data_IF_748678560154
#
_entry.id   IF_748678560154
#
_cell.length_a   1.000
_cell.length_b   1.000
_cell.length_c   1.000
_cell.angle_alpha   90.00
_cell.angle_beta   90.00
_cell.angle_gamma   90.00
#
_symmetry.space_group_name_H-M   'P 1'
#
loop_
_entity.id
_entity.type
_entity.pdbx_description
1 polymer ?
#
# COMPACT_ATOMS: atom_id res chain seq x y z
N UNK A 1 -15.15 59.70 7.69
CA UNK A 1 -14.75 58.86 8.09
C UNK A 1 -14.32 57.68 7.65
N UNK A 2 -12.61 57.53 8.04
CA UNK A 2 -12.41 56.42 7.48
C UNK A 2 -11.27 55.70 8.30
N UNK A 3 -11.74 54.40 8.41
CA UNK A 3 -11.22 53.25 9.69
C UNK A 3 -10.62 52.25 8.59
N UNK A 4 -8.93 52.72 8.82
CA UNK A 4 -7.90 51.69 8.77
C UNK A 4 -8.29 50.70 9.36
N UNK A 5 -8.18 49.49 8.43
CA UNK A 5 -7.91 48.03 9.24
C UNK A 5 -6.49 47.37 9.17
N UNK A 6 -5.69 47.48 10.57
CA UNK A 6 -3.84 47.10 10.48
C UNK A 6 -4.69 45.53 10.23
N UNK A 7 -4.52 45.04 9.04
CA UNK A 7 -3.95 43.36 9.24
C UNK A 7 -2.50 43.15 9.96
N UNK A 8 -2.95 42.35 10.95
CA UNK A 8 -2.28 41.51 11.76
C UNK A 8 -1.54 39.91 10.89
N UNK A 9 0.13 40.17 10.62
CA UNK A 9 0.46 39.06 9.84
C UNK A 9 0.88 37.87 10.80
N UNK A 10 0.41 37.35 11.66
CA UNK A 10 0.52 35.80 12.05
C UNK A 10 1.46 34.78 11.30
N UNK A 11 2.65 35.00 11.46
CA UNK A 11 3.48 34.15 11.15
C UNK A 11 3.69 32.87 11.66
N UNK A 12 3.20 32.03 11.20
CA UNK A 12 2.94 30.98 11.12
C UNK A 12 4.12 29.96 10.75
N UNK A 13 4.76 29.64 12.53
CA UNK A 13 6.43 29.11 12.35
C UNK A 13 5.81 27.83 11.87
N UNK A 14 6.93 27.29 10.71
CA UNK A 14 7.20 25.58 10.36
C UNK A 14 7.92 24.96 11.32
N UNK A 15 6.89 24.25 12.36
CA UNK A 15 7.37 22.70 13.26
C UNK A 15 7.59 21.90 12.05
N UNK A 16 9.20 21.58 11.66
CA UNK A 16 8.93 20.58 10.95
C UNK A 16 9.40 19.16 12.12
N UNK A 17 8.41 18.31 11.96
CA UNK A 17 8.74 16.83 13.11
C UNK A 17 9.33 15.67 12.28
N UNK A 18 10.23 14.85 12.57
CA UNK A 18 11.19 14.61 12.19
C UNK A 18 10.48 12.95 11.89
N UNK A 19 10.55 12.36 10.72
CA UNK A 19 9.90 10.81 10.17
C UNK A 19 8.63 10.75 9.05
N UNK A 20 8.21 12.09 8.43
CA UNK A 20 7.43 11.48 7.27
C UNK A 20 8.41 11.05 5.88
N UNK A 21 9.34 9.96 5.79
CA UNK A 21 9.85 9.78 4.26
C UNK A 21 8.50 9.95 3.11
N UNK A 22 8.87 11.37 2.66
CA UNK A 22 8.09 12.05 1.73
C UNK A 22 8.15 11.06 0.27
N UNK A 23 6.43 10.13 -0.09
CA UNK A 23 6.60 9.19 -1.57
C UNK A 23 6.37 10.77 -2.49
N UNK A 24 7.76 11.18 -2.43
CA UNK A 24 7.84 12.46 -3.40
C UNK A 24 9.07 12.28 -3.75
N UNK A 25 9.94 10.89 -4.39
CA UNK A 25 10.88 11.13 -5.29
C UNK A 25 11.56 9.74 -5.12
N UNK A 26 10.74 8.21 -6.30
CA UNK A 26 11.31 7.17 -6.76
C UNK A 26 11.31 7.23 -8.02
N UNK A 27 12.11 8.46 -8.36
CA UNK A 27 12.69 8.45 -9.79
C UNK A 27 14.49 8.03 -9.74
N UNK A 28 14.53 6.61 -10.18
CA UNK A 28 15.59 6.00 -10.25
C UNK A 28 17.02 5.35 -9.26
N UNK A 29 17.18 3.95 -9.72
CA UNK A 29 18.41 3.32 -9.75
C UNK A 29 18.45 3.30 -7.38
N UNK A 30 18.60 2.08 -7.31
CA UNK A 30 19.15 1.29 -6.33
C UNK A 30 19.43 0.48 -6.63
N UNK A 31 20.72 0.02 -6.95
CA UNK A 31 21.35 -1.16 -7.04
C UNK A 31 21.15 -2.29 -5.88
N UNK A 32 21.33 -3.63 -6.14
CA UNK A 32 21.75 -4.13 -5.08
C UNK A 32 22.40 -5.75 -6.13
N UNK A 33 23.37 -5.56 -6.38
CA UNK A 33 24.18 -7.08 -6.81
C UNK A 33 23.82 -8.27 -5.77
N UNK A 34 23.71 -9.66 -6.61
CA UNK A 34 23.77 -10.92 -5.91
C UNK A 34 23.84 -11.66 -7.14
N UNK A 35 25.01 -12.58 -7.70
CA UNK A 35 24.28 -13.24 -8.99
C UNK A 35 24.13 -14.57 -9.07
N UNK A 36 23.22 -14.66 -10.04
CA UNK A 36 23.02 -15.89 -10.58
C UNK A 36 23.42 -15.77 -12.28
N UNK A 37 23.79 -16.68 -12.76
CA UNK A 37 23.89 -16.70 -14.06
C UNK A 37 23.85 -15.86 -15.26
N UNK A 38 25.26 -15.52 -15.72
CA UNK A 38 25.69 -15.07 -17.22
C UNK A 38 24.64 -15.51 -18.21
N UNK A 39 23.56 -15.59 -18.15
CA UNK A 39 22.62 -16.09 -18.94
C UNK A 39 22.84 -15.13 -20.81
N UNK A 40 23.52 -15.62 -21.51
CA UNK A 40 23.78 -14.96 -22.96
C UNK A 40 22.81 -14.09 -23.43
N UNK A 41 22.91 -12.29 -23.65
CA UNK A 41 21.88 -12.24 -24.49
C UNK A 41 21.46 -12.04 -25.02
N UNK A 42 19.79 -12.35 -25.40
CA UNK A 42 19.25 -12.86 -26.31
C UNK A 42 19.76 -11.70 -27.49
N UNK A 43 20.08 -11.81 -28.42
CA UNK A 43 20.56 -11.32 -29.35
C UNK A 43 18.88 -11.23 -30.90
N UNK A 44 17.62 -10.70 -30.18
CA UNK A 44 16.98 -10.63 -31.05
C UNK A 44 16.44 -8.71 -31.12
N UNK A 45 15.39 -8.85 -31.69
CA UNK A 45 15.04 -7.08 -31.99
C UNK A 45 13.17 -7.38 -31.85
N UNK A 46 12.73 -6.11 -30.96
CA UNK A 46 11.92 -5.79 -30.49
C UNK A 46 11.02 -5.33 -32.09
N UNK A 47 9.74 -6.17 -32.13
CA UNK A 47 9.07 -5.36 -33.52
C UNK A 47 7.64 -4.87 -33.04
N UNK A 48 7.25 -3.71 -33.74
CA UNK A 48 5.64 -3.47 -33.41
C UNK A 48 4.74 -3.28 -34.56
N UNK A 49 3.71 -3.93 -34.48
CA UNK A 49 2.46 -3.56 -35.39
C UNK A 49 1.38 -3.09 -35.00
N UNK A 50 0.01 -3.15 -35.70
CA UNK A 50 -0.99 -2.33 -35.12
C UNK A 50 -1.66 -3.68 -34.09
N UNK A 51 -1.23 -4.76 -33.68
CA UNK A 51 -1.37 -5.60 -32.94
C UNK A 51 -1.23 -5.44 -31.39
N UNK A 52 0.52 -4.92 -31.62
CA UNK A 52 1.52 -4.93 -30.69
C UNK A 52 2.76 -5.20 -30.61
N UNK A 53 3.43 -5.62 -29.38
CA UNK A 53 4.91 -5.53 -29.61
C UNK A 53 5.19 -7.06 -29.74
N UNK A 54 6.31 -7.53 -30.40
CA UNK A 54 6.78 -8.92 -30.21
C UNK A 54 8.07 -8.87 -30.26
N UNK A 55 8.65 -10.01 -30.38
CA UNK A 55 10.27 -10.10 -30.04
C UNK A 55 10.73 -10.81 -31.61
N UNK A 56 11.84 -10.67 -31.97
CA UNK A 56 12.09 -11.51 -33.33
C UNK A 56 13.44 -12.13 -33.02
N UNK A 57 13.67 -13.58 -33.27
CA UNK A 57 15.39 -13.66 -32.71
C UNK A 57 16.20 -14.05 -33.95
N UNK A 58 17.26 -14.03 -33.69
CA UNK A 58 17.79 -13.92 -34.91
C UNK A 58 17.74 -15.20 -36.14
N UNK A 59 17.34 -16.12 -35.95
CA UNK A 59 16.81 -16.95 -37.23
C UNK A 59 15.56 -16.78 -37.25
N UNK A 60 14.54 -15.78 -37.32
CA UNK A 60 13.57 -15.11 -37.91
C UNK A 60 12.19 -16.00 -36.43
N UNK A 61 12.13 -16.97 -35.61
CA UNK A 61 11.27 -17.14 -34.75
C UNK A 61 10.96 -15.96 -33.65
N UNK A 62 9.99 -16.54 -33.06
CA UNK A 62 9.49 -15.64 -32.11
C UNK A 62 8.68 -16.17 -30.65
N UNK A 63 8.89 -15.78 -29.44
CA UNK A 63 8.17 -16.54 -28.66
C UNK A 63 6.89 -16.06 -28.49
N UNK A 64 5.65 -17.68 -28.26
CA UNK A 64 4.39 -16.95 -28.61
C UNK A 64 3.69 -18.67 -27.27
N UNK A 65 2.90 -17.92 -26.63
CA UNK A 65 2.49 -18.50 -25.62
C UNK A 65 3.24 -18.41 -24.05
N UNK A 66 3.99 -18.30 -24.29
CA UNK A 66 5.99 -18.07 -23.18
C UNK A 66 5.95 -17.32 -22.79
N UNK A 67 6.83 -17.23 -21.31
CA UNK A 67 7.56 -16.69 -20.75
C UNK A 67 8.87 -16.46 -21.76
N UNK A 68 9.79 -15.15 -21.79
CA UNK A 68 10.87 -15.31 -22.13
C UNK A 68 12.08 -13.95 -21.09
N UNK A 69 13.05 -14.40 -20.93
CA UNK A 69 14.00 -13.71 -20.10
C UNK A 69 14.56 -12.93 -21.59
N UNK A 70 14.91 -11.32 -21.41
CA UNK A 70 15.13 -10.89 -22.32
C UNK A 70 16.42 -9.76 -21.43
N UNK A 71 17.44 -9.81 -22.00
CA UNK A 71 18.72 -9.35 -21.14
C UNK A 71 18.09 -8.43 -19.96
N UNK A 72 17.81 -9.81 -18.92
CA UNK A 72 17.78 -10.03 -17.54
C UNK A 72 16.51 -9.74 -17.26
N UNK A 73 15.22 -9.33 -18.03
CA UNK A 73 13.88 -8.69 -17.58
C UNK A 73 13.29 -9.88 -18.51
N UNK A 74 12.33 -11.00 -17.25
CA UNK A 74 11.07 -11.78 -17.78
C UNK A 74 9.90 -11.07 -18.63
N UNK A 75 9.51 -11.12 -19.79
CA UNK A 75 8.20 -10.49 -20.04
C UNK A 75 7.87 -11.57 -20.56
N UNK A 76 6.00 -11.75 -21.34
CA UNK A 76 5.31 -12.80 -21.13
C UNK A 76 4.60 -12.70 -22.55
N UNK A 77 4.41 -13.42 -23.47
CA UNK A 77 3.40 -13.23 -25.11
C UNK A 77 2.35 -14.22 -24.80
N UNK A 78 1.39 -13.98 -25.92
CA UNK A 78 -0.02 -14.54 -25.93
C UNK A 78 0.20 -15.43 -26.81
N UNK A 79 -0.72 -16.40 -27.34
CA UNK A 79 -0.61 -17.31 -28.84
C UNK A 79 -0.17 -16.98 -29.37
N UNK A 80 -0.33 -16.05 -29.91
CA UNK A 80 0.21 -15.12 -31.28
C UNK A 80 1.46 -14.65 -31.61
N UNK A 81 2.25 -14.65 -30.20
CA UNK A 81 3.50 -13.90 -30.08
C UNK A 81 3.67 -12.73 -29.39
N UNK A 82 2.45 -11.80 -29.22
CA UNK A 82 2.61 -10.58 -28.99
C UNK A 82 2.79 -10.59 -27.00
N UNK A 83 3.06 -9.55 -26.52
CA UNK A 83 4.10 -9.14 -25.90
C UNK A 83 2.64 -8.23 -25.00
N UNK A 84 2.46 -9.32 -23.80
CA UNK A 84 0.92 -9.06 -22.93
C UNK A 84 1.96 -8.04 -21.50
N UNK A 85 1.23 -6.69 -21.50
CA UNK A 85 1.36 -6.29 -20.39
C UNK A 85 0.16 -6.18 -19.23
N UNK A 86 0.26 -5.03 -18.27
CA UNK A 86 -1.18 -5.66 -17.21
C UNK A 86 -1.13 -6.73 -16.56
N UNK A 87 -1.89 -7.08 -15.74
CA UNK A 87 -2.30 -8.21 -14.89
C UNK A 87 -2.74 -9.54 -15.79
N UNK A 88 -1.63 -10.54 -15.42
CA UNK A 88 -1.66 -11.87 -15.99
C UNK A 88 -1.54 -13.24 -15.34
N UNK A 89 -2.98 -13.56 -15.17
CA UNK A 89 -3.18 -14.90 -14.33
C UNK A 89 -2.28 -15.90 -14.82
N UNK A 90 -1.42 -16.82 -13.73
CA UNK A 90 -0.91 -17.96 -13.71
C UNK A 90 -1.78 -18.78 -13.30
N UNK A 91 -1.30 -20.66 -13.47
CA UNK A 91 -1.20 -20.99 -12.29
C UNK A 91 -1.31 -20.94 -10.89
N UNK A 92 -0.61 -20.03 -10.75
CA UNK A 92 -0.02 -19.88 -8.93
C UNK A 92 -0.76 -18.99 -8.40
N UNK A 93 -0.96 -17.74 -9.30
CA UNK A 93 -1.92 -16.34 -8.69
C UNK A 93 -1.61 -15.35 -9.81
N UNK A 94 -1.62 -13.89 -9.62
CA UNK A 94 -1.55 -12.82 -10.40
C UNK A 94 0.09 -12.25 -10.43
N UNK A 95 0.45 -12.38 -11.83
CA UNK A 95 1.62 -11.37 -12.09
C UNK A 95 1.13 -9.93 -12.73
N UNK A 96 2.42 -8.95 -12.72
CA UNK A 96 1.90 -7.69 -12.85
C UNK A 96 3.02 -7.89 -13.84
N UNK A 97 2.75 -7.39 -15.41
CA UNK A 97 3.39 -7.01 -16.48
C UNK A 97 2.97 -5.26 -16.95
N UNK A 98 4.49 -4.15 -16.16
CA UNK A 98 4.69 -2.88 -16.54
C UNK A 98 4.24 -2.47 -17.70
N UNK A 99 3.94 -1.52 -18.08
CA UNK A 99 3.26 -0.77 -19.41
C UNK A 99 4.85 -1.27 -20.62
N UNK A 100 6.24 -1.24 -20.01
CA UNK A 100 7.29 -1.78 -20.85
C UNK A 100 7.07 -3.25 -21.21
N UNK A 101 6.23 -3.93 -20.72
CA UNK A 101 6.54 -5.32 -20.65
C UNK A 101 7.26 -6.22 -19.88
N UNK A 102 7.96 -5.38 -18.59
CA UNK A 102 9.33 -5.94 -17.81
C UNK A 102 7.83 -6.31 -16.84
N UNK A 103 8.13 -7.71 -16.61
CA UNK A 103 7.39 -8.19 -15.56
C UNK A 103 8.13 -7.42 -13.93
N UNK A 104 7.13 -6.93 -13.10
CA UNK A 104 6.97 -6.91 -11.98
C UNK A 104 8.33 -7.77 -11.00
N UNK A 105 8.90 -7.28 -10.41
CA UNK A 105 9.64 -7.53 -9.18
C UNK A 105 8.57 -7.77 -7.91
N UNK A 106 9.59 -8.25 -6.91
CA UNK A 106 8.82 -7.85 -5.40
C UNK A 106 8.73 -6.41 -5.12
N UNK A 107 8.04 -6.42 -4.37
CA UNK A 107 7.56 -5.07 -3.75
C UNK A 107 6.31 -4.11 -4.13
N UNK A 108 6.15 -2.95 -3.94
CA UNK A 108 4.70 -1.95 -4.13
C UNK A 108 4.69 -1.90 -5.37
N UNK A 109 3.67 -2.46 -5.86
CA UNK A 109 3.04 -1.96 -7.66
C UNK A 109 2.13 -0.72 -7.97
N UNK A 110 1.88 0.40 -7.92
CA UNK A 110 0.69 1.27 -8.61
C UNK A 110 0.19 1.14 -9.74
N UNK A 111 -1.21 0.54 -10.17
CA UNK A 111 -1.99 0.28 -11.18
C UNK A 111 -2.83 1.26 -10.98
N UNK A 112 -3.14 2.31 -11.78
CA UNK A 112 -4.17 3.51 -11.92
C UNK A 112 -4.46 4.10 -10.61
N UNK A 113 -3.66 4.39 -9.75
CA UNK A 113 -3.73 4.74 -8.56
C UNK A 113 -4.14 3.87 -7.09
N UNK A 114 -4.19 2.64 -7.56
CA UNK A 114 -4.22 1.39 -6.38
C UNK A 114 -2.80 1.02 -6.45
N UNK A 115 -2.97 0.32 -4.98
CA UNK A 115 -1.47 -0.04 -4.29
C UNK A 115 -1.73 -1.34 -4.75
N UNK A 116 -0.95 -2.91 -5.04
CA UNK A 116 -0.90 -4.06 -4.91
C UNK A 116 0.60 -3.99 -4.28
N UNK A 117 0.95 -5.29 -3.56
CA UNK A 117 2.24 -5.87 -3.04
C UNK A 117 2.93 -7.24 -3.61
N UNK A 118 3.58 -7.31 -4.40
CA UNK A 118 4.12 -8.39 -5.10
C UNK A 118 5.15 -9.30 -4.35
N UNK A 119 5.07 -10.60 -3.85
CA UNK A 119 6.48 -11.23 -3.54
C UNK A 119 6.30 -12.32 -3.57
N UNK A 120 7.24 -13.35 -3.51
CA UNK A 120 7.76 -14.75 -3.44
C UNK A 120 8.62 -14.59 -5.01
N UNK A 121 9.15 -15.94 -4.94
CA UNK A 121 9.81 -16.15 -6.48
C UNK A 121 9.28 -17.22 -7.01
N UNK A 122 8.45 -16.64 -8.20
CA UNK A 122 8.92 -16.12 -8.64
C UNK A 122 7.67 -14.90 -7.80
N UNK A 123 7.74 -13.68 -8.29
CA UNK A 123 6.72 -12.61 -7.52
C UNK A 123 5.48 -12.43 -7.90
N UNK A 124 4.59 -12.33 -6.96
CA UNK A 124 2.73 -12.68 -7.54
C UNK A 124 2.09 -11.91 -6.19
N UNK A 125 1.64 -11.33 -6.66
CA UNK A 125 0.60 -10.66 -6.18
C UNK A 125 -0.06 -10.58 -4.77
N UNK A 126 0.29 -10.46 -3.48
CA UNK A 126 -0.65 -10.90 -2.63
C UNK A 126 -2.15 -10.31 -2.43
N UNK A 127 -2.68 -11.54 -2.23
CA UNK A 127 -3.89 -11.64 -2.29
C UNK A 127 -4.73 -11.36 -0.92
N UNK A 128 -5.54 -10.77 -0.12
CA UNK A 128 -6.17 -10.39 0.99
C UNK A 128 -5.64 -10.35 1.97
N UNK A 129 -6.34 -9.78 2.98
CA UNK A 129 -5.72 -10.12 4.77
C UNK A 129 -4.26 -9.39 5.10
N UNK A 130 -4.50 -9.23 6.04
CA UNK A 130 -2.75 -8.99 6.59
C UNK A 130 -1.81 -8.92 5.78
N UNK A 131 -0.94 -7.47 5.81
CA UNK A 131 0.13 -7.75 5.19
C UNK A 131 1.35 -7.02 6.18
N UNK A 132 2.71 -7.59 6.39
CA UNK A 132 3.64 -7.26 7.05
C UNK A 132 4.86 -6.90 5.97
N UNK A 133 5.40 -5.61 6.16
CA UNK A 133 6.42 -5.24 4.95
C UNK A 133 7.48 -4.48 6.28
N UNK A 134 8.25 -4.31 6.58
CA UNK A 134 9.42 -3.30 6.99
C UNK A 134 8.81 -3.36 8.75
N UNK A 135 8.12 -4.74 9.15
CA UNK A 135 7.72 -3.75 10.75
C UNK A 135 6.39 -3.28 10.86
N UNK A 136 5.64 -2.65 9.57
CA UNK A 136 4.89 -1.98 9.32
C UNK A 136 3.24 -2.94 8.72
N UNK A 137 2.17 -2.79 9.56
CA UNK A 137 1.00 -3.54 8.49
C UNK A 137 0.25 -2.80 7.67
N UNK A 138 0.03 -3.84 6.81
CA UNK A 138 -0.87 -2.88 5.81
C UNK A 138 -2.26 -4.09 5.34
N UNK A 139 -3.31 -3.72 5.10
CA UNK A 139 -4.49 -4.73 4.61
C UNK A 139 -4.93 -4.67 3.29
N UNK A 140 -4.59 -6.23 2.80
CA UNK A 140 -5.29 -6.08 1.00
C UNK A 140 -6.78 -6.63 1.03
N UNK A 141 -7.52 -5.81 0.08
CA UNK A 141 -8.81 -6.51 -0.12
C UNK A 141 -8.11 -8.02 -0.72
N UNK A 142 -9.45 -8.87 -1.23
CA UNK A 142 -9.39 -10.14 -2.06
C UNK A 142 -9.47 -9.59 -3.32
N UNK A 143 -8.96 -8.50 -4.12
CA UNK A 143 -8.43 -8.45 -4.97
C UNK A 143 -6.73 -8.07 -4.93
N UNK A 144 -6.65 -7.80 -3.99
CA UNK A 144 -4.97 -7.75 -3.87
C UNK A 144 -4.67 -6.13 -4.06
N UNK A 145 -5.67 -5.42 -3.67
CA UNK A 145 -5.97 -4.05 -3.79
C UNK A 145 -5.39 -3.60 -2.17
N UNK A 146 -4.81 -2.67 -1.77
CA UNK A 146 -4.17 -2.03 -0.47
C UNK A 146 -5.41 -1.29 -0.10
N UNK A 147 -6.01 -1.41 0.74
CA UNK A 147 -7.17 -0.62 1.92
C UNK A 147 -6.20 0.58 2.45
N UNK A 148 -7.10 1.60 2.31
CA UNK A 148 -7.20 2.88 3.34
C UNK A 148 -8.60 3.18 3.81
N UNK A 149 -8.71 3.90 5.06
CA UNK A 149 -9.44 3.78 5.81
C UNK A 149 -9.33 2.95 6.97
N UNK A 150 -11.05 2.85 7.44
CA UNK A 150 -11.99 1.80 8.23
C UNK A 150 -11.84 0.55 7.67
N UNK A 151 -11.68 -0.93 8.21
CA UNK A 151 -11.93 -2.04 7.70
C UNK A 151 -12.17 -2.77 9.34
N UNK A 152 -13.49 -3.72 8.68
CA UNK A 152 -13.59 -4.64 9.98
C UNK A 152 -12.75 -5.79 9.70
N UNK A 153 -12.17 -6.76 10.50
CA UNK A 153 -11.70 -7.60 10.31
C UNK A 153 -11.92 -8.28 10.97
N UNK A 154 -13.09 -9.44 11.29
CA UNK A 154 -13.66 -10.15 12.20
C UNK A 154 -14.00 -9.51 13.07
N UNK A 155 -14.42 -9.43 14.03
CA UNK A 155 -15.40 -8.69 15.12
C UNK A 155 -14.66 -7.21 15.18
N UNK A 156 -13.56 -6.96 15.28
CA UNK A 156 -12.65 -6.18 15.25
C UNK A 156 -12.76 -4.74 14.28
N UNK A 157 -12.50 -3.43 14.34
CA UNK A 157 -12.44 -2.22 13.71
C UNK A 157 -10.76 -1.73 13.86
N UNK A 158 -9.91 -1.62 12.55
CA UNK A 158 -8.60 -0.99 12.58
C UNK A 158 -8.66 0.21 11.72
N UNK A 159 -7.75 0.83 11.45
CA UNK A 159 -7.93 2.04 10.15
C UNK A 159 -6.38 2.22 9.73
N UNK A 160 -6.71 1.96 8.53
CA UNK A 160 -5.27 1.78 7.49
C UNK A 160 -4.85 3.37 7.17
N UNK A 161 -4.56 4.05 7.48
CA UNK A 161 -3.87 5.62 7.13
C UNK A 161 -3.88 5.57 5.68
N UNK A 162 -3.62 6.73 5.08
CA UNK A 162 -3.83 7.06 3.61
C UNK A 162 -2.69 6.55 2.70
N UNK A 163 -1.60 5.95 3.65
CA UNK A 163 -0.42 5.45 3.08
C UNK A 163 -0.42 4.03 3.04
N UNK A 164 -1.84 3.27 3.80
CA UNK A 164 -2.02 1.97 3.92
C UNK A 164 -1.42 1.46 5.18
N UNK A 165 -0.48 2.16 5.53
CA UNK A 165 0.27 1.38 7.67
C UNK A 165 -1.35 1.84 8.32
N UNK A 166 -1.31 0.62 8.83
CA UNK A 166 -1.86 0.34 9.84
C UNK A 166 -1.68 1.62 11.44
N UNK A 167 -2.91 2.12 11.45
CA UNK A 167 -2.77 3.16 12.74
C UNK A 167 -2.92 2.47 13.81
N UNK A 168 -1.79 2.67 15.16
CA UNK A 168 -2.05 2.91 16.50
C UNK A 168 -1.81 4.02 17.00
N UNK A 169 -2.21 3.95 18.39
CA UNK A 169 -2.45 5.42 19.54
C UNK A 169 -3.97 6.21 19.08
N UNK A 170 -3.19 7.17 19.13
CA UNK A 170 -4.56 8.59 19.19
C UNK A 170 -4.92 8.94 17.65
N UNK A 171 -6.22 8.93 17.32
CA UNK A 171 -6.27 9.13 16.12
C UNK A 171 -7.28 10.38 15.81
N UNK A 172 -7.37 11.66 15.54
CA UNK A 172 -8.27 12.21 15.05
C UNK A 172 -9.02 12.39 13.61
N UNK A 173 -10.07 11.91 13.13
CA UNK A 173 -10.59 11.85 12.00
C UNK A 173 -11.78 12.60 12.01
N UNK A 174 -12.17 13.95 11.52
CA UNK A 174 -12.87 14.67 11.02
C UNK A 174 -13.47 15.41 12.50
N UNK A 175 -12.49 15.83 13.35
CA UNK A 175 -12.67 16.26 14.42
C UNK A 175 -13.51 15.56 15.94
N UNK A 176 -13.37 13.96 15.44
CA UNK A 176 -13.68 12.80 16.58
C UNK A 176 -12.12 11.95 16.48
N UNK A 177 -12.05 12.09 18.53
CA UNK A 177 -11.21 10.88 18.55
C UNK A 177 -11.24 9.82 18.69
N UNK A 178 -10.32 9.00 18.19
CA UNK A 178 -10.45 7.13 18.26
C UNK A 178 -8.87 7.19 19.34
N UNK A 179 -8.89 5.70 19.50
CA UNK A 179 -7.78 4.99 19.80
C UNK A 179 -7.92 3.85 19.56
N UNK A 180 -6.81 3.42 18.76
CA UNK A 180 -5.73 2.08 18.21
C UNK A 180 -5.00 1.21 18.99
N UNK A 181 -5.85 0.42 19.77
CA UNK A 181 -4.79 -0.14 20.60
C UNK A 181 -3.03 -0.74 20.39
N UNK A 182 -2.33 -0.99 20.71
CA UNK A 182 -0.94 -1.06 20.20
C UNK A 182 -1.00 -2.59 18.93
N UNK A 183 -2.30 -3.48 18.93
CA UNK A 183 -2.45 -4.51 18.20
C UNK A 183 -3.20 -3.99 16.76
N UNK A 184 -3.86 -2.74 17.16
CA UNK A 184 -4.43 -1.81 15.87
C UNK A 184 -5.77 -1.82 16.01
N UNK A 185 -6.28 -2.57 17.10
CA UNK A 185 -7.69 -2.83 17.19
C UNK A 185 -8.49 -1.38 17.66
N UNK A 186 -9.38 -0.93 17.41
CA UNK A 186 -10.08 0.20 17.83
C UNK A 186 -10.58 0.19 19.18
N UNK A 187 -10.46 1.11 20.06
CA UNK A 187 -11.16 0.87 21.13
C UNK A 187 -12.62 1.26 21.36
N UNK A 188 -13.38 0.68 22.54
CA UNK A 188 -14.93 0.69 22.25
C UNK A 188 -15.02 0.82 23.69
N UNK A 189 -15.98 1.31 24.33
CA UNK A 189 -15.76 1.14 25.98
C UNK A 189 -15.20 1.62 26.68
N UNK A 190 -14.89 1.32 28.05
CA UNK A 190 -13.85 1.89 29.25
C UNK A 190 -12.14 1.02 28.88
N UNK A 191 -11.99 1.94 28.38
CA UNK A 191 -10.04 1.44 28.38
C UNK A 191 -9.29 2.41 28.99
N UNK A 192 -8.14 1.71 29.67
CA UNK A 192 -6.81 2.30 30.16
C UNK A 192 -5.89 2.67 29.68
N UNK A 193 -5.65 3.91 29.22
CA UNK A 193 -4.46 4.73 28.57
C UNK A 193 -3.52 5.54 29.41
N UNK A 194 -2.58 5.06 29.46
CA UNK A 194 -1.03 5.29 29.95
C UNK A 194 -1.99 5.43 31.85
N UNK A 195 -2.63 4.25 32.53
CA UNK A 195 -3.21 4.23 33.85
C UNK A 195 -4.33 6.05 33.85
N UNK A 196 -5.04 6.03 32.84
CA UNK A 196 -5.99 6.97 32.91
C UNK A 196 -7.06 6.21 31.97
N UNK A 197 -8.27 5.78 32.48
CA UNK A 197 -9.33 5.10 31.99
C UNK A 197 -10.09 6.35 30.97
N UNK A 198 -10.38 6.21 29.55
CA UNK A 198 -10.71 6.46 28.99
C UNK A 198 -12.09 6.22 28.34
N UNK A 199 -13.13 6.54 28.55
CA UNK A 199 -14.71 6.53 27.66
C UNK A 199 -14.92 6.48 26.05
N UNK A 200 -15.24 5.27 25.37
CA UNK A 200 -15.66 5.34 24.10
C UNK A 200 -16.71 4.67 23.52
N UNK A 201 -17.59 5.60 22.72
CA UNK A 201 -18.78 4.94 22.17
C UNK A 201 -18.46 3.50 21.34
N UNK A 202 -19.45 2.76 20.98
CA UNK A 202 -19.67 1.58 20.45
C UNK A 202 -18.84 1.67 19.04
N UNK A 203 -18.73 2.68 18.53
CA UNK A 203 -18.38 3.47 16.98
C UNK A 203 -17.01 3.63 17.48
N UNK A 204 -16.50 3.26 18.54
CA UNK A 204 -15.05 3.74 18.75
C UNK A 204 -14.76 5.31 19.09
N UNK A 205 -15.77 6.05 19.21
CA UNK A 205 -15.75 7.99 19.38
C UNK A 205 -15.32 8.21 20.49
N UNK A 206 -14.42 9.21 20.67
CA UNK A 206 -13.72 8.97 22.21
C UNK A 206 -14.96 9.85 23.00
N UNK A 207 -15.04 9.71 24.21
CA UNK A 207 -15.87 10.68 25.44
C UNK A 207 -15.31 11.80 26.04
N UNK A 208 -14.37 10.69 26.42
CA UNK A 208 -13.63 11.62 27.19
C UNK A 208 -12.43 11.15 28.73
N UNK A 209 -11.96 11.67 29.23
CA UNK A 209 -11.33 10.48 30.67
C UNK A 209 -12.33 10.13 31.47
N UNK A 210 -12.61 8.91 32.18
CA UNK A 210 -13.65 8.55 32.87
C UNK A 210 -13.01 8.89 33.97
N UNK A 211 -13.84 9.82 34.89
CA UNK A 211 -13.01 10.38 36.57
C UNK A 211 -13.64 9.16 37.78
N UNK A 212 -14.57 7.94 37.31
CA UNK A 212 -15.12 7.37 38.62
C UNK A 212 -16.47 7.41 38.82
N UNK A 213 -16.57 8.52 38.86
CA UNK A 213 -18.45 9.17 39.43
C UNK A 213 -19.01 8.05 39.03
N UNK A 214 -19.85 7.47 39.19
CA UNK A 214 -21.43 6.49 39.32
C UNK A 214 -21.69 7.47 40.58
N UNK A 215 -22.72 8.33 40.10
CA UNK A 215 -23.93 8.75 41.72
C UNK A 215 -23.80 7.39 42.04
N UNK A 216 -23.51 7.70 44.04
CA UNK A 216 -23.82 7.09 45.05
C UNK A 216 -25.41 7.44 44.83
N UNK A 217 -26.27 5.84 44.52
CA UNK A 217 -27.24 6.45 44.54
C UNK A 217 -27.83 6.06 46.23
N UNK A 218 -28.11 7.40 46.93
CA UNK A 218 -28.91 7.28 48.24
C UNK A 218 -30.21 7.18 48.07
N UNK A 219 -30.07 5.79 48.19
CA UNK A 219 -31.52 5.05 48.79
C UNK A 219 -31.96 5.59 49.81
N UNK A 220 -33.13 6.14 50.04
CA UNK A 220 -34.00 6.02 51.40
C UNK A 220 -34.47 4.80 51.55
#
# INVERSE_FOLDING_TARGET
MLTTVTALALSAGLVVLPGVASAADASSAGAAQAAAGSQAAVDGVWRRDSKGWWYQLPDGSYPAGTDMVINGTEYTFDAEGYMRTGWVRSAKGWRYYHPSGARAGEGWVQVDGTWYYMKGSPALAHMGGWLEVGGTWYYMDSSGAMVTGWVKVGDDWYFMQPSGAMATGWLQLGGTWYYLQPNGVMAYGIVEINGVPHAFEINGAWVGAWNGSESEDVAP
#
